data_IF_593315331903
#
_entry.id   IF_593315331903
#
_cell.length_a   1.000
_cell.length_b   1.000
_cell.length_c   1.000
_cell.angle_alpha   90.00
_cell.angle_beta   90.00
_cell.angle_gamma   90.00
#
_symmetry.space_group_name_H-M   'P 1'
#
loop_
_entity.id
_entity.type
_entity.pdbx_description
1 polymer ?
#
# COMPACT_ATOMS: atom_id res chain seq x y z
N UNK A 1 -31.63 -7.16 -6.09
CA UNK A 1 -30.52 -5.91 -5.48
C UNK A 1 -30.38 -6.79 -3.53
N UNK A 2 -30.82 -7.86 -3.36
CA UNK A 2 -30.92 -8.25 -1.87
C UNK A 2 -29.35 -8.81 -1.40
N UNK A 3 -28.55 -8.60 -1.86
CA UNK A 3 -26.96 -9.40 -1.84
C UNK A 3 -25.49 -8.17 -1.94
N UNK A 4 -26.19 -6.92 -2.28
CA UNK A 4 -25.19 -5.82 -2.02
C UNK A 4 -25.16 -4.82 -1.08
N UNK A 5 -25.86 -5.12 -0.17
CA UNK A 5 -25.92 -4.61 1.16
C UNK A 5 -25.54 -5.57 2.15
N UNK A 6 -24.42 -5.70 3.48
CA UNK A 6 -24.29 -6.33 4.80
C UNK A 6 -25.47 -5.92 5.21
N UNK A 7 -25.63 -7.05 6.16
CA UNK A 7 -26.65 -7.99 6.90
C UNK A 7 -27.09 -6.27 7.77
N UNK A 8 -28.11 -6.23 7.98
CA UNK A 8 -28.12 -4.43 9.32
C UNK A 8 -27.49 -4.65 10.54
N UNK A 9 -26.61 -4.12 10.77
CA UNK A 9 -25.44 -3.73 11.67
C UNK A 9 -24.61 -2.86 11.48
N UNK A 10 -23.44 -3.32 12.49
CA UNK A 10 -22.18 -2.45 12.44
C UNK A 10 -21.64 -1.55 11.38
N UNK A 11 -21.55 -2.70 10.34
CA UNK A 11 -20.85 -2.61 9.31
C UNK A 11 -21.66 -1.74 8.17
N UNK A 12 -22.74 -1.44 8.20
CA UNK A 12 -23.51 -0.36 7.29
C UNK A 12 -23.07 0.81 7.49
N UNK A 13 -23.00 1.59 9.04
CA UNK A 13 -22.53 2.92 9.07
C UNK A 13 -21.17 2.59 8.95
N UNK A 14 -20.12 1.88 9.00
CA UNK A 14 -19.04 2.06 8.46
C UNK A 14 -18.77 1.81 7.45
N UNK A 15 -18.83 1.21 6.63
CA UNK A 15 -19.02 0.99 5.46
C UNK A 15 -19.57 2.63 4.46
N UNK A 16 -20.63 3.02 4.56
CA UNK A 16 -20.98 4.45 4.38
C UNK A 16 -19.75 5.34 4.99
N UNK A 17 -19.24 5.56 6.18
CA UNK A 17 -18.26 6.12 6.55
C UNK A 17 -16.83 6.05 5.65
N UNK A 18 -16.68 4.73 5.48
CA UNK A 18 -15.62 4.58 4.54
C UNK A 18 -15.85 5.18 3.35
N UNK A 19 -17.22 4.36 2.36
CA UNK A 19 -17.06 5.22 1.28
C UNK A 19 -17.42 6.62 1.12
N UNK A 20 -17.51 7.97 1.86
CA UNK A 20 -17.23 8.79 1.76
C UNK A 20 -16.40 9.40 1.70
N UNK A 21 -15.28 8.91 2.87
CA UNK A 21 -13.45 9.04 3.05
C UNK A 21 -13.29 8.94 1.32
N UNK A 22 -13.02 7.64 1.33
CA UNK A 22 -12.40 6.83 0.31
C UNK A 22 -13.08 7.97 -1.23
N UNK A 23 -13.99 8.53 -1.32
CA UNK A 23 -14.63 9.50 -2.66
C UNK A 23 -13.68 10.60 -1.90
N UNK A 24 -13.15 11.19 -0.37
CA UNK A 24 -12.51 12.27 -0.92
C UNK A 24 -11.43 11.98 -0.77
N UNK A 25 -10.62 10.84 -0.59
CA UNK A 25 -9.30 10.80 -0.52
C UNK A 25 -9.10 10.65 -2.34
N UNK A 26 -9.82 9.76 -3.17
CA UNK A 26 -9.61 9.81 -4.93
C UNK A 26 -9.57 10.95 -5.36
N UNK A 27 -10.54 12.08 -4.74
CA UNK A 27 -10.12 13.76 -5.07
C UNK A 27 -9.03 13.89 -5.05
N UNK A 28 -8.61 13.70 -3.82
CA UNK A 28 -7.05 14.10 -3.80
C UNK A 28 -5.83 13.61 -4.70
N UNK A 29 -6.10 12.32 -4.22
CA UNK A 29 -5.19 11.82 -5.33
C UNK A 29 -4.88 11.62 -6.92
N UNK A 30 -5.76 12.87 -7.32
CA UNK A 30 -6.07 12.70 -8.76
C UNK A 30 -5.36 14.53 -8.85
N UNK A 31 -5.72 15.33 -7.74
CA UNK A 31 -5.26 16.32 -7.85
C UNK A 31 -4.59 17.33 -6.73
N UNK A 32 -3.85 16.49 -6.10
CA UNK A 32 -2.81 17.33 -4.95
C UNK A 32 -1.96 17.25 -5.77
N UNK A 33 -1.00 16.31 -6.46
CA UNK A 33 0.48 16.51 -7.04
C UNK A 33 0.19 17.50 -8.38
N UNK A 34 -0.81 17.52 -8.89
CA UNK A 34 -0.82 18.96 -10.07
C UNK A 34 -1.02 20.43 -9.06
N UNK A 35 -1.79 19.95 -8.37
CA UNK A 35 -2.42 21.19 -7.22
C UNK A 35 -0.73 21.90 -6.97
N UNK A 36 -0.01 21.19 -6.35
CA UNK A 36 1.04 21.93 -5.46
C UNK A 36 2.34 21.59 -6.76
N UNK A 37 2.36 21.18 -8.00
CA UNK A 37 3.24 21.82 -8.95
C UNK A 37 2.90 22.36 -9.59
N UNK A 38 1.58 22.81 -10.05
CA UNK A 38 1.15 24.11 -10.99
C UNK A 38 0.87 25.27 -10.02
N UNK A 39 0.21 25.18 -9.23
CA UNK A 39 -0.64 26.42 -8.43
C UNK A 39 0.26 26.86 -6.94
N UNK A 40 1.17 26.04 -6.73
CA UNK A 40 2.06 26.15 -5.89
C UNK A 40 3.62 26.38 -5.75
N UNK A 41 3.58 25.79 -7.51
CA UNK A 41 4.91 25.94 -8.11
C UNK A 41 6.14 24.71 -7.34
N UNK A 42 5.69 24.25 -6.56
CA UNK A 42 7.02 22.56 -6.14
C UNK A 42 7.13 21.71 -7.45
N UNK A 43 8.16 21.76 -7.59
CA UNK A 43 8.96 20.57 -8.58
C UNK A 43 8.26 19.59 -7.98
N UNK A 44 8.31 18.43 -8.60
CA UNK A 44 8.14 17.20 -9.05
C UNK A 44 8.80 16.19 -7.71
N UNK A 45 10.21 16.09 -7.47
CA UNK A 45 11.04 15.64 -6.66
C UNK A 45 10.73 16.29 -5.45
N UNK A 46 10.76 17.97 -5.19
CA UNK A 46 10.16 18.49 -4.10
C UNK A 46 8.69 17.75 -3.26
N UNK A 47 7.67 17.41 -4.09
CA UNK A 47 6.55 16.57 -3.71
C UNK A 47 7.10 15.17 -3.28
N UNK A 48 7.83 14.76 -4.04
CA UNK A 48 8.48 13.67 -4.14
C UNK A 48 9.18 12.93 -2.81
N UNK A 49 9.98 14.34 -2.31
CA UNK A 49 10.78 14.09 -1.01
C UNK A 49 9.99 14.41 0.13
N UNK A 50 8.98 15.18 -0.08
CA UNK A 50 7.99 15.85 0.83
C UNK A 50 7.03 14.69 1.32
N UNK A 51 6.54 14.20 0.75
CA UNK A 51 5.52 12.79 0.99
C UNK A 51 6.74 11.50 1.27
N UNK A 52 7.36 11.34 1.18
CA UNK A 52 8.65 10.80 1.73
C UNK A 52 9.00 10.75 3.13
N UNK A 53 9.32 11.61 3.30
CA UNK A 53 9.57 12.33 4.31
C UNK A 53 8.82 12.22 5.63
N UNK A 54 7.54 12.39 5.17
CA UNK A 54 6.08 12.34 5.95
C UNK A 54 5.56 11.06 6.02
N UNK A 55 5.75 10.18 4.78
CA UNK A 55 5.78 8.51 5.09
C UNK A 55 6.61 8.49 6.15
N UNK A 56 7.61 8.43 5.83
CA UNK A 56 8.66 7.83 7.71
C UNK A 56 7.88 8.12 8.59
N UNK A 57 7.90 9.73 9.16
CA UNK A 57 7.20 9.94 10.42
C UNK A 57 6.18 9.06 10.58
N UNK A 58 4.91 9.08 9.67
CA UNK A 58 3.52 8.13 9.67
C UNK A 58 3.74 6.96 9.80
N UNK A 59 4.95 6.24 9.29
CA UNK A 59 5.34 5.28 9.80
C UNK A 59 4.91 4.69 11.73
N UNK A 60 6.06 5.98 12.49
CA UNK A 60 6.67 5.80 13.70
C UNK A 60 5.37 5.99 14.21
N UNK A 61 3.97 6.58 13.83
CA UNK A 61 2.76 6.75 14.41
C UNK A 61 1.74 5.64 14.77
N UNK A 62 1.82 5.05 13.77
CA UNK A 62 0.92 3.51 13.74
C UNK A 62 0.80 3.06 15.06
N UNK A 63 2.06 3.23 15.87
CA UNK A 63 1.97 1.74 17.37
C UNK A 63 1.62 2.63 18.21
N UNK A 64 2.48 3.99 18.47
CA UNK A 64 1.66 4.85 19.95
C UNK A 64 0.24 4.86 19.44
N UNK A 65 -0.52 5.44 18.25
CA UNK A 65 -1.86 6.05 18.21
C UNK A 65 -2.59 4.65 17.68
N UNK A 66 -2.39 3.49 17.64
CA UNK A 66 -2.65 2.06 18.09
C UNK A 66 -3.13 1.56 19.19
N UNK A 67 -2.09 1.36 20.32
CA UNK A 67 -2.13 1.27 21.61
C UNK A 67 -3.17 2.83 22.35
N UNK A 68 -3.32 3.88 21.99
CA UNK A 68 -4.19 4.59 23.02
C UNK A 68 -5.26 4.37 22.38
N UNK A 69 -5.94 3.87 21.16
CA UNK A 69 -7.24 3.11 20.90
C UNK A 69 -7.60 2.26 21.55
N UNK A 70 -6.80 1.60 22.15
CA UNK A 70 -7.03 -0.02 23.18
C UNK A 70 -7.48 0.78 24.34
N UNK A 71 -6.79 1.92 24.99
CA UNK A 71 -7.21 2.30 25.76
C UNK A 71 -8.16 3.25 26.13
N UNK A 72 -8.37 4.29 24.63
CA UNK A 72 -9.56 5.04 24.99
C UNK A 72 -10.63 4.98 24.29
N UNK A 73 -11.01 4.05 23.68
CA UNK A 73 -11.52 3.29 23.17
C UNK A 73 -11.32 3.26 21.58
N UNK A 74 -11.79 2.60 20.10
CA UNK A 74 -11.30 2.61 19.40
C UNK A 74 -12.58 3.59 18.44
N UNK A 75 -13.51 3.95 18.73
CA UNK A 75 -14.64 4.82 18.14
C UNK A 75 -14.23 6.13 17.84
N UNK A 76 -13.90 6.17 19.61
CA UNK A 76 -14.35 7.55 19.46
C UNK A 76 -12.59 8.35 19.42
N UNK A 77 -11.30 7.53 19.44
CA UNK A 77 -10.51 8.18 18.94
C UNK A 77 -10.31 7.69 17.21
N UNK A 78 -10.92 7.09 16.88
CA UNK A 78 -10.64 7.36 15.46
C UNK A 78 -11.55 8.45 14.86
N UNK A 79 -12.76 9.05 15.48
CA UNK A 79 -13.47 9.95 14.98
C UNK A 79 -12.63 11.32 15.36
N UNK A 80 -12.17 11.33 16.22
CA UNK A 80 -10.84 12.48 16.58
C UNK A 80 -9.76 12.82 15.81
N UNK A 81 -9.47 11.63 15.36
CA UNK A 81 -8.08 11.69 14.38
C UNK A 81 -8.43 12.21 12.90
N UNK A 82 -9.36 11.27 12.50
CA UNK A 82 -10.45 11.72 11.29
C UNK A 82 -10.90 12.88 11.56
N UNK A 83 -11.23 13.89 12.22
CA UNK A 83 -11.57 15.34 12.29
C UNK A 83 -10.60 16.41 11.88
N UNK A 84 -8.82 15.56 13.02
CA UNK A 84 -8.15 16.46 12.70
C UNK A 84 -7.41 16.63 11.49
N UNK A 85 -7.35 15.26 10.83
CA UNK A 85 -7.21 14.97 9.35
C UNK A 85 -7.96 15.76 8.71
N UNK A 86 -9.19 15.75 8.26
CA UNK A 86 -9.91 16.65 7.67
C UNK A 86 -10.15 18.03 7.39
N UNK A 87 -9.43 18.91 9.27
CA UNK A 87 -9.33 20.16 9.36
C UNK A 87 -8.08 20.36 9.10
N UNK A 88 -6.95 19.71 9.32
CA UNK A 88 -6.12 20.23 8.89
C UNK A 88 -5.12 20.21 7.61
N UNK A 89 -5.85 19.10 6.92
CA UNK A 89 -5.67 19.20 5.14
C UNK A 89 -5.98 20.21 5.07
N UNK A 90 -7.15 21.41 5.37
CA UNK A 90 -7.35 22.56 4.66
C UNK A 90 -6.18 23.54 4.83
N UNK A 91 -4.52 22.95 5.64
CA UNK A 91 -3.85 23.47 5.77
C UNK A 91 -2.87 23.85 4.24
N UNK A 92 -3.35 22.69 3.82
CA UNK A 92 -2.59 22.78 2.21
C UNK A 92 -2.63 23.68 1.75
N UNK A 93 -3.62 24.31 1.71
CA UNK A 93 -4.14 25.66 0.72
C UNK A 93 -3.77 27.01 1.10
N UNK A 94 -3.09 27.33 2.32
CA UNK A 94 -2.14 28.16 2.52
C UNK A 94 -0.55 27.70 2.48
N UNK A 95 -0.31 27.20 1.68
CA UNK A 95 0.90 26.17 1.70
C UNK A 95 1.18 27.22 0.34
N UNK A 96 2.41 28.12 0.36
CA UNK A 96 3.38 29.10 -0.53
C UNK A 96 4.83 28.43 -0.74
N UNK A 97 5.24 27.61 0.36
CA UNK A 97 6.67 26.54 0.17
C UNK A 97 7.05 25.42 0.19
N UNK A 98 7.89 24.89 -0.09
CA UNK A 98 8.55 23.77 0.39
C UNK A 98 8.15 23.19 1.67
N UNK A 99 9.20 23.73 2.46
CA UNK A 99 8.98 24.22 4.39
C UNK A 99 7.60 24.06 5.16
N UNK A 100 6.86 24.54 4.44
CA UNK A 100 5.21 24.65 4.68
C UNK A 100 4.99 23.47 4.12
N UNK A 101 4.94 23.21 2.88
CA UNK A 101 4.19 21.74 2.87
C UNK A 101 4.78 20.67 3.27
N UNK A 102 6.03 20.45 3.55
CA UNK A 102 6.41 19.56 4.14
C UNK A 102 6.08 19.29 5.75
N UNK A 103 6.03 20.49 6.32
CA UNK A 103 5.51 20.92 7.76
C UNK A 103 4.22 19.74 7.81
N UNK A 104 3.32 20.33 7.03
CA UNK A 104 1.53 19.59 6.96
C UNK A 104 1.62 18.05 6.38
N UNK A 105 2.50 18.06 5.43
CA UNK A 105 2.50 16.43 5.03
C UNK A 105 2.88 15.74 6.08
N UNK A 106 3.75 16.29 7.11
CA UNK A 106 4.36 15.23 8.17
C UNK A 106 3.32 15.45 8.95
N UNK A 107 2.77 15.95 9.55
CA UNK A 107 1.39 16.06 10.15
C UNK A 107 0.09 15.42 9.79
N UNK A 108 -0.25 15.73 8.80
CA UNK A 108 -1.58 14.56 8.36
C UNK A 108 -1.18 13.10 8.17
N UNK A 109 0.33 12.84 7.50
CA UNK A 109 0.68 11.48 7.34
C UNK A 109 0.94 10.76 8.82
N UNK A 110 0.93 11.56 9.69
CA UNK A 110 1.23 10.80 11.22
C UNK A 110 -0.56 10.95 11.79
N UNK A 111 -1.02 11.30 11.37
CA UNK A 111 -2.73 11.27 12.07
C UNK A 111 -3.25 10.45 10.89
N UNK A 112 -3.23 10.37 10.02
CA UNK A 112 -4.03 9.63 9.04
C UNK A 112 -3.57 8.10 9.02
N UNK A 113 -2.12 7.64 9.29
CA UNK A 113 -1.53 6.55 9.29
C UNK A 113 -2.45 6.01 10.83
N UNK A 114 -1.70 6.46 11.91
CA UNK A 114 -2.52 6.55 12.91
C UNK A 114 -4.11 5.96 13.13
N UNK A 115 -5.07 7.62 12.41
CA UNK A 115 -6.06 6.85 12.11
C UNK A 115 -6.76 5.41 11.65
N UNK A 116 -5.42 4.95 10.63
CA UNK A 116 -5.48 3.78 9.74
C UNK A 116 -5.78 2.68 10.89
N UNK A 117 -4.48 2.65 11.66
CA UNK A 117 -4.62 1.56 12.48
C UNK A 117 -5.49 1.39 13.80
N UNK A 118 -6.90 2.84 14.05
CA UNK A 118 -7.26 2.93 14.96
C UNK A 118 -8.77 1.99 14.36
N UNK A 119 -8.93 2.36 13.17
CA UNK A 119 -9.85 1.66 12.06
C UNK A 119 -10.09 0.46 12.07
N UNK A 120 -8.64 -0.07 12.12
CA UNK A 120 -8.34 -1.01 11.84
C UNK A 120 -9.02 -2.66 12.94
N UNK A 121 -8.40 -1.58 14.43
CA UNK A 121 -8.99 -2.04 15.30
C UNK A 121 -10.76 -2.36 15.87
N UNK A 122 -11.25 -0.80 14.91
CA UNK A 122 -12.69 -0.58 15.08
C UNK A 122 -13.03 -2.01 14.59
N UNK A 123 -13.10 -2.14 12.70
CA UNK A 123 -13.50 -3.38 12.37
C UNK A 123 -13.30 -4.69 12.81
N UNK A 124 -12.32 -4.67 13.29
CA UNK A 124 -11.97 -6.05 14.23
C UNK A 124 -13.05 -6.28 15.33
N UNK A 125 -12.77 -5.40 16.44
CA UNK A 125 -13.27 -5.12 17.50
C UNK A 125 -15.41 -5.11 16.82
N UNK A 126 -15.64 -4.93 15.94
CA UNK A 126 -17.07 -5.02 15.75
C UNK A 126 -17.99 -6.43 14.61
N UNK A 127 -16.47 -6.81 14.01
CA UNK A 127 -16.42 -8.20 13.73
C UNK A 127 -16.90 -9.23 14.31
N UNK A 128 -17.20 -10.75 14.11
CA UNK A 128 -17.43 -11.63 14.86
C UNK A 128 -16.69 -12.69 14.18
N UNK A 129 -16.12 -13.53 14.75
CA UNK A 129 -15.59 -14.89 14.01
C UNK A 129 -14.33 -14.41 13.02
N UNK A 130 -13.19 -15.02 12.95
CA UNK A 130 -12.43 -15.29 11.39
C UNK A 130 -12.44 -15.12 9.89
N UNK A 131 -14.03 -15.76 10.09
CA UNK A 131 -14.62 -16.05 8.55
C UNK A 131 -15.33 -14.32 8.64
N UNK A 132 -16.21 -13.80 9.56
CA UNK A 132 -16.74 -12.41 9.28
C UNK A 132 -16.07 -11.38 9.54
N UNK A 133 -14.67 -11.64 10.03
CA UNK A 133 -13.80 -10.57 9.62
C UNK A 133 -13.15 -10.64 8.44
N UNK A 134 -13.03 -11.67 7.66
CA UNK A 134 -12.39 -12.06 6.53
C UNK A 134 -13.50 -11.02 5.29
N UNK A 135 -14.41 -11.85 5.00
CA UNK A 135 -15.89 -11.21 4.84
C UNK A 135 -16.06 -9.24 4.60
N UNK A 136 -16.41 -8.97 5.92
CA UNK A 136 -16.03 -7.72 6.17
C UNK A 136 -14.85 -6.75 5.38
N UNK A 137 -13.83 -7.71 6.10
CA UNK A 137 -12.44 -7.01 5.29
C UNK A 137 -12.52 -6.70 3.54
N UNK A 138 -13.35 -7.71 3.14
CA UNK A 138 -13.35 -8.33 1.86
C UNK A 138 -14.42 -7.00 1.41
N UNK A 139 -15.53 -7.23 1.86
CA UNK A 139 -16.80 -5.81 1.07
C UNK A 139 -15.84 -4.50 1.74
N UNK A 140 -15.49 -4.06 2.80
CA UNK A 140 -14.87 -2.51 3.15
C UNK A 140 -13.65 -2.10 2.02
N UNK A 141 -13.11 -3.55 1.36
CA UNK A 141 -11.95 -2.98 0.47
C UNK A 141 -12.65 -2.76 -0.74
N UNK A 142 -13.58 -3.81 -1.47
CA UNK A 142 -14.27 -3.19 -2.62
C UNK A 142 -15.53 -2.06 -2.51
N UNK A 143 -16.10 -1.63 -1.36
CA UNK A 143 -16.18 -0.14 -0.77
C UNK A 143 -15.29 0.87 -1.03
N UNK A 144 -13.77 0.57 -0.67
CA UNK A 144 -12.99 1.53 -0.42
C UNK A 144 -12.35 1.81 -2.22
N UNK A 145 -12.70 0.82 -2.87
CA UNK A 145 -11.87 0.73 -4.51
C UNK A 145 -13.02 1.73 -4.71
N UNK A 146 -14.33 1.42 -4.84
CA UNK A 146 -15.40 2.34 -5.41
C UNK A 146 -15.29 3.45 -5.55
N UNK A 147 -14.92 3.90 -3.53
CA UNK A 147 -15.11 5.33 -3.29
C UNK A 147 -13.76 6.18 -4.15
N UNK A 148 -12.53 5.11 -4.31
CA UNK A 148 -12.07 6.06 -4.49
C UNK A 148 -12.15 6.29 -6.22
N UNK A 149 -12.38 5.30 -6.75
CA UNK A 149 -12.42 5.82 -7.98
C UNK A 149 -13.59 6.84 -9.15
N UNK A 150 -14.69 6.80 -7.51
CA UNK A 150 -16.03 7.71 -7.68
C UNK A 150 -15.43 8.99 -7.57
N UNK A 151 -14.44 9.26 -6.33
CA UNK A 151 -13.84 10.51 -5.94
C UNK A 151 -12.23 10.88 -7.53
N UNK A 152 -11.84 9.68 -7.97
CA UNK A 152 -10.92 9.99 -9.45
C UNK A 152 -12.17 10.52 -10.43
N UNK A 153 -12.86 10.23 -10.42
CA UNK A 153 -13.44 10.65 -11.78
C UNK A 153 -14.09 12.18 -11.06
N UNK A 154 -14.67 12.26 -10.11
CA UNK A 154 -14.50 13.38 -10.04
C UNK A 154 -13.47 14.51 -10.05
N UNK A 155 -12.45 14.37 -9.41
CA UNK A 155 -11.38 15.09 -9.50
C UNK A 155 -11.13 15.26 -10.80
N UNK A 156 -10.90 14.19 -11.92
CA UNK A 156 -10.92 14.34 -13.25
C UNK A 156 -11.60 15.55 -13.70
N UNK A 157 -12.99 16.34 -13.19
CA UNK A 157 -13.16 17.59 -13.66
C UNK A 157 -12.58 18.58 -13.54
N UNK A 158 -11.63 18.35 -12.28
CA UNK A 158 -10.81 19.50 -11.86
C UNK A 158 -9.64 19.64 -12.52
N UNK A 159 -9.22 18.54 -13.00
CA UNK A 159 -8.05 18.47 -14.05
C UNK A 159 -8.57 18.80 -15.51
N UNK A 160 -9.76 18.79 -15.80
CA UNK A 160 -10.16 19.30 -16.99
C UNK A 160 -10.08 20.62 -17.27
N UNK A 161 -10.97 21.14 -16.26
CA UNK A 161 -10.63 22.68 -15.80
C UNK A 161 -8.99 23.69 -15.70
N UNK A 162 -8.55 22.66 -15.20
CA UNK A 162 -6.91 22.75 -14.58
C UNK A 162 -7.05 24.22 -13.81
N UNK A 163 -8.00 25.14 -13.31
CA UNK A 163 -8.10 25.76 -12.30
C UNK A 163 -7.88 26.17 -11.18
N UNK A 164 -6.76 27.12 -10.62
CA UNK A 164 -6.42 26.86 -9.24
C UNK A 164 -7.47 27.13 -8.43
N UNK A 165 -8.56 27.27 -8.58
CA UNK A 165 -10.44 27.59 -7.90
C UNK A 165 -11.10 25.84 -7.61
N UNK A 166 -10.58 24.98 -9.12
CA UNK A 166 -10.73 23.99 -9.04
C UNK A 166 -10.10 22.62 -8.37
N UNK A 167 -9.29 22.97 -8.27
CA UNK A 167 -8.25 22.23 -7.61
C UNK A 167 -8.27 22.56 -5.79
N UNK A 168 -8.62 23.96 -5.18
CA UNK A 168 -9.10 24.09 -4.17
C UNK A 168 -10.27 23.59 -3.66
N UNK A 169 -11.27 23.56 -4.29
CA UNK A 169 -12.75 23.20 -4.60
C UNK A 169 -12.22 21.65 -4.01
N UNK A 170 -11.70 21.28 -4.46
CA UNK A 170 -11.46 19.24 -4.19
C UNK A 170 -11.27 19.05 -2.85
N UNK A 171 -9.74 19.83 -2.50
CA UNK A 171 -9.44 20.20 -1.49
C UNK A 171 -10.52 20.43 0.41
N UNK A 172 -12.02 21.35 -0.43
CA UNK A 172 -12.96 21.47 1.09
C UNK A 172 -13.34 20.69 0.70
N UNK A 173 -14.50 19.87 -0.89
CA UNK A 173 -14.61 18.78 -0.77
C UNK A 173 -14.36 17.52 -0.08
N UNK A 174 -13.17 16.97 0.02
CA UNK A 174 -12.71 15.83 0.56
C UNK A 174 -12.39 15.82 2.36
N UNK A 175 -12.23 17.43 2.24
CA UNK A 175 -12.52 17.61 3.81
C UNK A 175 -14.13 17.22 4.60
N UNK A 176 -14.89 18.37 3.29
CA UNK A 176 -16.06 17.89 4.23
C UNK A 176 -16.95 16.32 3.80
N UNK A 177 -16.21 15.85 3.09
CA UNK A 177 -17.23 14.07 3.02
C UNK A 177 -16.23 13.66 4.12
N UNK A 178 -15.08 13.71 4.70
CA UNK A 178 -14.27 13.19 5.99
C UNK A 178 -14.69 13.24 7.15
N UNK A 179 -15.29 14.80 6.90
CA UNK A 179 -15.82 15.58 8.26
C UNK A 179 -17.29 14.36 8.37
N UNK A 180 -18.06 14.45 7.55
CA UNK A 180 -19.14 13.98 7.55
C UNK A 180 -19.12 12.36 7.62
N UNK A 181 -18.44 11.63 7.01
CA UNK A 181 -17.51 10.37 7.52
C UNK A 181 -17.16 9.66 8.79
N UNK A 182 -16.78 11.04 9.11
CA UNK A 182 -16.38 10.59 10.89
C UNK A 182 -17.59 10.89 11.74
N UNK A 183 -18.72 11.94 11.20
CA UNK A 183 -20.34 11.96 12.38
C UNK A 183 -20.45 10.69 12.02
N UNK A 184 -20.87 9.72 10.59
CA UNK A 184 -21.42 8.58 10.38
C UNK A 184 -21.08 7.28 11.43
N UNK A 185 -19.79 7.70 11.61
CA UNK A 185 -19.26 6.64 12.62
C UNK A 185 -19.63 6.31 14.19
N UNK A 186 -20.36 7.69 13.96
CA UNK A 186 -20.93 7.72 15.43
C UNK A 186 -22.26 6.45 15.61
N UNK A 187 -22.70 6.21 14.76
CA UNK A 187 -23.99 5.32 14.61
C UNK A 187 -23.18 3.44 14.77
N UNK A 188 -22.21 3.43 14.61
CA UNK A 188 -21.68 2.45 14.99
C UNK A 188 -21.33 2.64 16.59
N UNK A 189 -22.12 1.02 17.19
CA UNK A 189 -21.71 1.11 18.49
C UNK A 189 -20.29 1.45 18.98
N UNK A 190 -21.04 2.06 20.45
CA UNK A 190 -19.56 1.84 21.42
C UNK A 190 -19.38 0.64 21.68
N UNK A 191 -17.73 0.19 21.19
CA UNK A 191 -16.84 -0.27 21.69
C UNK A 191 -16.36 -0.25 22.92
N UNK A 192 -16.73 -1.11 23.94
CA UNK A 192 -15.87 -1.16 25.25
C UNK A 192 -14.21 -0.95 25.16
N UNK A 193 -13.52 -0.58 25.55
CA UNK A 193 -11.87 -0.79 25.52
C UNK A 193 -11.88 -2.07 26.52
N UNK A 194 -10.81 -2.68 25.48
CA UNK A 194 -10.50 -3.82 25.94
C UNK A 194 -9.85 -4.05 27.37
N UNK A 195 -10.33 -4.70 28.16
CA UNK A 195 -9.10 -4.85 29.39
C UNK A 195 -7.82 -5.30 28.87
N UNK A 196 -6.36 -4.84 29.30
CA UNK A 196 -5.40 -5.19 28.94
C UNK A 196 -5.33 -6.49 29.46
N UNK A 197 -4.90 -7.03 28.18
CA UNK A 197 -4.01 -8.31 28.48
C UNK A 197 -2.79 -8.10 29.62
N UNK A 198 -2.64 -8.15 30.80
CA UNK A 198 -2.03 -7.51 31.53
C UNK A 198 0.00 -7.54 31.66
N UNK A 199 -0.12 -8.78 30.42
CA UNK A 199 1.34 -9.03 30.17
C UNK A 199 1.80 -9.55 29.10
N UNK A 200 1.70 -8.45 28.14
CA UNK A 200 1.97 -8.23 27.03
C UNK A 200 3.36 -7.53 26.82
N UNK A 201 4.51 -7.70 25.75
CA UNK A 201 5.39 -6.99 25.58
C UNK A 201 5.02 -5.85 24.67
N UNK A 202 5.03 -4.52 25.36
CA UNK A 202 5.01 -3.33 23.75
C UNK A 202 5.14 -3.34 22.86
N UNK A 203 6.73 -4.04 22.65
CA UNK A 203 7.20 -4.23 21.20
C UNK A 203 7.85 -5.24 20.77
N UNK A 204 7.17 -6.43 20.75
CA UNK A 204 7.87 -7.76 20.49
C UNK A 204 8.06 -7.72 18.98
N UNK A 205 7.38 -7.27 18.51
CA UNK A 205 7.17 -6.99 16.80
C UNK A 205 8.64 -6.44 16.58
N UNK A 206 8.79 -5.27 17.02
CA UNK A 206 10.34 -4.50 16.78
C UNK A 206 11.42 -4.79 17.11
N UNK A 207 11.13 -5.97 18.45
CA UNK A 207 12.57 -6.94 18.37
C UNK A 207 13.01 -8.28 18.29
N UNK A 208 11.71 -8.37 17.07
CA UNK A 208 11.77 -10.00 16.49
C UNK A 208 12.42 -9.44 15.51
N UNK A 209 13.76 -9.59 15.13
CA UNK A 209 14.52 -9.50 14.18
C UNK A 209 14.44 -10.65 13.31
N UNK A 210 14.09 -11.51 13.69
CA UNK A 210 13.23 -12.46 12.52
C UNK A 210 12.68 -11.98 11.20
N UNK A 211 11.37 -11.67 12.26
CA UNK A 211 10.06 -10.51 11.33
C UNK A 211 10.84 -9.80 10.51
N UNK A 212 11.14 -8.83 11.52
CA UNK A 212 11.77 -7.62 10.85
C UNK A 212 13.38 -7.88 9.48
N UNK A 213 13.91 -8.71 9.06
CA UNK A 213 14.37 -9.10 8.23
C UNK A 213 13.71 -9.82 7.30
N UNK A 214 12.48 -10.83 7.17
CA UNK A 214 11.92 -11.21 6.42
C UNK A 214 10.71 -9.60 5.80
N UNK A 215 10.35 -8.58 6.96
CA UNK A 215 10.21 -7.59 6.49
C UNK A 215 10.87 -6.63 6.13
N UNK A 216 11.98 -6.42 6.05
CA UNK A 216 12.46 -5.42 5.45
C UNK A 216 13.04 -5.87 3.69
N UNK A 217 12.82 -7.74 3.29
CA UNK A 217 13.11 -8.01 2.32
C UNK A 217 11.93 -8.16 1.36
N UNK A 218 10.82 -8.11 1.97
CA UNK A 218 9.88 -7.34 1.34
C UNK A 218 9.46 -6.30 0.97
N UNK A 219 9.77 -5.61 1.66
CA UNK A 219 9.62 -3.87 1.56
C UNK A 219 10.86 -4.03 -0.02
N UNK A 220 12.14 -4.42 -0.11
CA UNK A 220 12.73 -4.36 -0.99
C UNK A 220 12.30 -4.98 -2.47
N UNK A 221 11.65 -6.08 -2.25
CA UNK A 221 10.84 -6.90 -3.69
C UNK A 221 9.47 -6.09 -4.21
N UNK A 222 8.84 -5.44 -2.75
CA UNK A 222 7.87 -5.06 -2.93
C UNK A 222 7.59 -3.75 -4.11
N UNK A 223 9.01 -3.51 -4.50
CA UNK A 223 9.11 -2.36 -5.91
C UNK A 223 9.04 -2.84 -6.88
N UNK A 224 8.66 -3.91 -7.13
CA UNK A 224 8.33 -4.59 -8.03
C UNK A 224 6.88 -4.27 -8.76
N UNK A 225 5.73 -3.60 -7.72
CA UNK A 225 4.71 -3.24 -7.96
C UNK A 225 4.76 -2.15 -8.75
N UNK A 226 5.51 -1.02 -8.62
CA UNK A 226 5.84 -0.10 -9.26
C UNK A 226 6.40 0.32 -10.51
N UNK A 227 7.01 -1.29 -10.94
CA UNK A 227 7.40 -0.94 -12.55
C UNK A 227 6.55 -0.73 -13.56
N UNK A 228 5.61 -1.50 -13.55
CA UNK A 228 4.18 -1.89 -14.54
C UNK A 228 3.38 -0.37 -14.70
N UNK A 229 3.21 0.11 -13.47
CA UNK A 229 2.48 1.46 -13.02
C UNK A 229 3.26 2.73 -13.03
N UNK A 230 4.21 2.96 -13.47
CA UNK A 230 5.28 4.03 -13.53
C UNK A 230 6.12 4.19 -14.41
N UNK A 231 7.24 3.03 -14.55
CA UNK A 231 8.35 2.90 -15.40
C UNK A 231 8.26 2.33 -16.82
N UNK A 232 7.31 1.53 -16.68
CA UNK A 232 7.22 1.01 -18.19
C UNK A 232 6.05 2.12 -18.89
N UNK A 233 5.22 2.82 -18.49
CA UNK A 233 4.33 4.16 -19.28
C UNK A 233 5.91 5.11 -20.00
N UNK A 234 6.80 5.60 -19.12
CA UNK A 234 7.76 6.05 -19.24
C UNK A 234 8.58 5.65 -20.31
N UNK A 235 9.75 4.19 -20.12
CA UNK A 235 9.82 3.71 -21.11
C UNK A 235 9.70 3.59 -22.52
N UNK A 236 8.24 3.05 -22.63
CA UNK A 236 7.40 3.00 -23.83
C UNK A 236 7.65 3.96 -24.45
N UNK A 237 7.39 5.45 -23.96
CA UNK A 237 7.39 6.62 -24.80
C UNK A 237 8.43 7.27 -24.79
N UNK A 238 9.30 7.02 -24.17
CA UNK A 238 10.96 7.71 -24.29
C UNK A 238 11.76 6.52 -24.93
N UNK A 239 11.78 5.74 -25.17
CA UNK A 239 12.86 4.75 -25.20
C UNK A 239 12.33 3.49 -26.27
N UNK A 240 11.65 3.43 -26.69
CA UNK A 240 11.33 2.54 -27.51
C UNK A 240 10.27 2.80 -28.21
N UNK A 241 10.38 2.05 -29.80
CA UNK A 241 9.86 2.62 -30.39
C UNK A 241 7.80 1.62 -30.86
N UNK A 242 7.67 1.35 -29.38
CA UNK A 242 6.67 1.01 -29.69
C UNK A 242 5.41 1.63 -29.28
N UNK A 243 3.94 1.42 -30.38
CA UNK A 243 3.10 2.52 -30.01
C UNK A 243 2.73 2.22 -27.95
N UNK A 244 1.69 3.71 -28.25
CA UNK A 244 1.87 4.20 -27.01
C UNK A 244 0.85 3.49 -26.28
N UNK A 245 -0.50 2.19 -27.06
CA UNK A 245 -1.25 1.75 -26.87
C UNK A 245 -0.63 0.41 -26.38
N UNK A 246 0.32 -0.11 -26.52
CA UNK A 246 1.36 -1.36 -25.28
C UNK A 246 1.04 -1.09 -24.14
N UNK A 247 1.26 0.12 -23.71
CA UNK A 247 0.83 0.58 -22.31
C UNK A 247 -0.41 -0.45 -21.55
N UNK A 248 -1.16 -0.22 -22.31
CA UNK A 248 -2.65 -0.45 -22.52
C UNK A 248 -3.02 -2.23 -21.89
N UNK A 249 -2.12 -2.52 -23.13
CA UNK A 249 -2.04 -3.96 -23.29
C UNK A 249 -1.31 -4.97 -22.00
N UNK A 250 -0.51 -4.24 -21.67
CA UNK A 250 0.70 -4.67 -20.45
C UNK A 250 -0.17 -4.53 -19.14
N UNK A 251 -0.86 -3.61 -19.02
CA UNK A 251 -2.23 -3.43 -17.87
C UNK A 251 -2.95 -4.39 -17.92
N UNK A 252 -3.93 -4.87 -19.03
CA UNK A 252 -4.50 -5.59 -19.22
C UNK A 252 -4.28 -7.21 -19.61
N UNK A 253 -2.75 -7.21 -19.43
CA UNK A 253 -2.31 -8.64 -19.50
C UNK A 253 -2.00 -8.97 -17.79
N UNK A 254 -1.46 -8.03 -17.21
CA UNK A 254 -1.38 -7.98 -15.66
C UNK A 254 -2.74 -8.31 -15.19
N UNK A 255 -3.83 -7.68 -15.74
CA UNK A 255 -4.63 -7.51 -14.96
C UNK A 255 -5.96 -9.06 -15.14
N UNK A 256 -6.00 -9.62 -16.01
CA UNK A 256 -6.67 -10.97 -16.37
C UNK A 256 -5.54 -11.59 -16.14
N UNK A 257 -4.26 -12.26 -15.79
CA UNK A 257 -3.54 -12.65 -15.35
C UNK A 257 -3.51 -12.97 -13.91
N UNK A 258 -3.79 -11.96 -13.23
CA UNK A 258 -4.31 -11.69 -11.49
C UNK A 258 -5.46 -12.45 -11.65
N UNK A 259 -6.52 -12.06 -12.11
CA UNK A 259 -7.35 -12.30 -12.05
C UNK A 259 -8.04 -14.15 -12.44
N UNK A 260 -7.34 -14.27 -13.38
CA UNK A 260 -7.25 -15.55 -13.24
C UNK A 260 -6.65 -16.67 -12.61
N UNK A 261 -5.21 -16.58 -11.99
CA UNK A 261 -4.05 -17.21 -11.48
C UNK A 261 -3.91 -17.02 -9.98
N UNK A 262 -5.09 -15.75 -9.53
CA UNK A 262 -4.57 -15.48 -7.78
C UNK A 262 -4.78 -16.75 -7.21
N UNK A 263 -6.09 -17.18 -7.45
CA UNK A 263 -6.60 -17.86 -6.30
C UNK A 263 -5.56 -19.83 -6.38
N UNK A 264 -5.16 -19.67 -7.74
CA UNK A 264 -4.30 -21.23 -8.31
C UNK A 264 -2.68 -20.96 -7.94
N UNK A 265 -2.51 -19.39 -7.84
CA UNK A 265 -0.94 -19.19 -7.36
C UNK A 265 -0.94 -19.64 -6.06
N UNK A 266 -1.68 -19.58 -4.94
CA UNK A 266 -1.63 -19.56 -3.58
C UNK A 266 -1.53 -20.83 -3.39
N UNK A 267 -2.28 -22.20 -4.45
CA UNK A 267 -2.54 -23.82 -4.21
C UNK A 267 -1.12 -24.05 -3.72
N UNK A 268 -0.40 -24.47 -2.66
CA UNK A 268 0.72 -25.27 -2.99
C UNK A 268 1.62 -24.15 -1.95
N UNK A 269 1.52 -23.21 -1.52
CA UNK A 269 1.80 -22.42 -0.47
C UNK A 269 1.25 -22.42 0.76
N UNK A 270 1.73 -23.33 1.70
CA UNK A 270 0.96 -23.53 2.53
C UNK A 270 1.69 -23.35 4.23
N UNK A 271 3.26 -23.38 3.84
CA UNK A 271 4.02 -23.51 5.09
C UNK A 271 5.30 -21.98 4.94
N UNK A 272 5.89 -21.27 5.71
CA UNK A 272 6.87 -20.36 5.56
C UNK A 272 7.99 -20.87 4.38
N UNK A 273 8.24 -22.05 4.50
CA UNK A 273 9.45 -22.39 3.98
C UNK A 273 9.55 -22.71 2.52
N UNK A 274 7.59 -23.01 1.85
CA UNK A 274 7.12 -23.09 0.63
C UNK A 274 7.11 -21.07 -0.01
N UNK A 275 6.53 -20.36 0.89
CA UNK A 275 6.45 -19.05 0.36
C UNK A 275 7.82 -18.53 -0.05
N UNK A 276 8.94 -18.84 1.20
CA UNK A 276 10.06 -18.32 0.65
C UNK A 276 10.93 -18.70 -0.69
N UNK A 277 10.40 -20.05 -0.97
CA UNK A 277 10.80 -20.73 -2.00
C UNK A 277 9.83 -19.94 -3.62
N UNK A 278 8.48 -19.84 -2.99
CA UNK A 278 7.69 -18.93 -4.22
C UNK A 278 8.48 -17.95 -4.58
N UNK A 279 9.13 -16.99 -3.69
CA UNK A 279 9.74 -15.30 -3.40
C UNK A 279 10.51 -15.64 -3.84
N UNK A 280 11.74 -16.72 -3.85
CA UNK A 280 12.55 -16.74 -4.45
C UNK A 280 12.74 -17.13 -6.19
N UNK A 281 11.72 -18.19 -6.19
CA UNK A 281 10.99 -18.07 -7.75
C UNK A 281 10.98 -16.62 -8.53
N UNK A 282 10.21 -16.12 -7.57
CA UNK A 282 9.55 -14.64 -8.44
C UNK A 282 10.47 -13.46 -8.49
N UNK A 283 11.60 -13.47 -7.35
CA UNK A 283 12.90 -12.80 -7.51
C UNK A 283 13.65 -13.10 -9.31
N UNK A 284 14.09 -14.52 -9.33
CA UNK A 284 14.16 -14.88 -10.04
C UNK A 284 13.49 -14.35 -11.96
N UNK A 285 12.06 -14.79 -11.68
CA UNK A 285 11.10 -14.37 -13.12
C UNK A 285 11.46 -13.00 -12.68
N UNK A 286 11.26 -11.86 -11.94
CA UNK A 286 11.65 -10.49 -12.16
C UNK A 286 12.41 -10.00 -12.68
N UNK A 287 13.66 -10.71 -12.76
CA UNK A 287 14.77 -10.32 -13.39
C UNK A 287 14.39 -10.38 -14.44
N UNK A 288 14.37 -11.97 -15.02
CA UNK A 288 13.91 -12.32 -16.08
C UNK A 288 13.12 -11.02 -17.07
N UNK A 289 12.05 -10.84 -16.05
CA UNK A 289 11.07 -9.79 -16.68
C UNK A 289 12.18 -8.26 -16.69
N UNK A 290 12.80 -8.10 -16.02
CA UNK A 290 13.46 -6.48 -16.22
C UNK A 290 14.50 -6.77 -17.57
N UNK A 291 15.22 -7.91 -17.59
CA UNK A 291 15.93 -8.27 -19.23
C UNK A 291 15.56 -8.25 -19.98
N UNK A 292 13.70 -8.95 -20.24
CA UNK A 292 12.97 -8.25 -21.52
C UNK A 292 12.98 -6.56 -21.66
N UNK A 293 12.30 -6.42 -20.47
CA UNK A 293 11.78 -4.99 -20.56
C UNK A 293 12.88 -3.79 -21.26
N UNK A 294 14.44 -4.53 -20.51
CA UNK A 294 15.58 -3.50 -21.34
C UNK A 294 15.43 -3.62 -22.61
N UNK A 295 15.38 -4.87 -22.58
CA UNK A 295 15.73 -5.29 -24.60
C UNK A 295 14.96 -4.48 -25.68
N UNK A 296 13.03 -4.08 -25.17
CA UNK A 296 13.03 -3.54 -25.73
C UNK A 296 13.30 -2.16 -26.30
N UNK A 297 14.13 -1.72 -26.05
CA UNK A 297 14.43 -0.62 -26.52
C UNK A 297 15.88 -0.90 -27.48
N UNK A 298 16.05 -1.60 -27.55
CA UNK A 298 17.07 -2.50 -29.23
C UNK A 298 16.44 -3.10 -30.75
N UNK A 299 15.76 -3.08 -30.53
CA UNK A 299 14.81 -3.81 -31.62
C UNK A 299 13.23 -2.56 -32.25
N UNK A 300 12.68 -2.99 -33.36
CA UNK A 300 12.22 -2.32 -34.00
C UNK A 300 10.70 -2.85 -33.86
N UNK A 301 9.21 -2.03 -34.44
CA UNK A 301 8.13 -1.84 -33.09
C UNK A 301 7.47 -3.50 -33.04
N UNK A 302 7.95 -4.55 -33.46
CA UNK A 302 7.33 -5.82 -33.91
C UNK A 302 8.06 -6.20 -32.55
N UNK A 303 9.20 -6.33 -32.45
CA UNK A 303 10.07 -6.41 -31.56
C UNK A 303 10.39 -6.19 -29.72
N UNK A 304 9.68 -5.02 -29.99
CA UNK A 304 9.45 -4.27 -28.69
C UNK A 304 8.32 -4.58 -27.96
N UNK A 305 7.17 -4.75 -28.93
CA UNK A 305 5.75 -5.36 -28.92
C UNK A 305 5.66 -6.57 -28.30
N UNK A 306 6.75 -7.54 -28.69
CA UNK A 306 6.45 -8.98 -27.94
C UNK A 306 7.69 -9.37 -27.08
N UNK A 307 8.93 -8.33 -26.57
CA UNK A 307 9.61 -8.45 -25.31
C UNK A 307 8.37 -7.57 -24.71
N UNK A 308 7.72 -6.64 -24.26
CA UNK A 308 7.16 -6.24 -23.80
C UNK A 308 6.29 -7.17 -22.89
N UNK A 309 5.49 -7.75 -23.93
CA UNK A 309 4.25 -8.60 -23.55
C UNK A 309 4.81 -9.67 -22.78
N UNK A 310 6.12 -10.40 -23.31
CA UNK A 310 6.89 -11.54 -22.59
C UNK A 310 7.04 -10.98 -21.33
N UNK A 311 7.89 -10.17 -21.09
CA UNK A 311 8.01 -9.11 -19.48
C UNK A 311 7.09 -8.99 -19.38
N UNK A 312 5.76 -8.68 -19.54
CA UNK A 312 4.87 -8.45 -18.64
C UNK A 312 3.88 -9.82 -18.04
N UNK A 313 4.18 -10.78 -18.74
CA UNK A 313 3.71 -12.35 -18.63
C UNK A 313 4.62 -12.77 -17.76
N UNK A 314 5.68 -12.68 -17.61
CA UNK A 314 6.88 -13.30 -17.00
C UNK A 314 6.82 -12.25 -15.41
N UNK A 315 6.51 -10.93 -15.34
CA UNK A 315 6.53 -10.43 -14.60
C UNK A 315 5.12 -10.37 -13.76
N UNK A 316 4.33 -11.05 -14.24
CA UNK A 316 2.98 -11.32 -13.67
C UNK A 316 2.76 -12.57 -13.01
N UNK A 317 3.65 -13.28 -13.39
CA UNK A 317 3.77 -14.52 -12.94
C UNK A 317 4.80 -14.73 -11.63
N UNK A 318 5.56 -13.38 -11.39
CA UNK A 318 6.55 -13.28 -10.16
C UNK A 318 5.74 -12.90 -9.51
N UNK A 319 4.76 -11.82 -9.49
CA UNK A 319 3.99 -10.96 -8.87
C UNK A 319 3.29 -11.76 -8.11
N UNK A 320 2.57 -12.68 -8.94
CA UNK A 320 1.52 -14.15 -8.45
C UNK A 320 1.67 -14.77 -7.40
N UNK A 321 3.61 -15.13 -7.57
CA UNK A 321 4.01 -16.01 -6.67
C UNK A 321 4.59 -15.46 -5.22
N UNK A 322 4.69 -13.83 -5.19
CA UNK A 322 5.19 -12.96 -4.48
C UNK A 322 4.12 -12.77 -3.08
N UNK A 323 3.11 -12.12 -3.96
CA UNK A 323 1.90 -11.44 -3.57
C UNK A 323 1.45 -12.85 -2.19
N UNK A 324 1.34 -14.02 -3.18
CA UNK A 324 0.85 -14.60 -2.20
C UNK A 324 1.83 -15.30 -1.00
N UNK A 325 3.38 -15.71 -1.47
CA UNK A 325 4.25 -15.85 -0.76
C UNK A 325 4.55 -14.50 0.84
N UNK A 326 4.42 -13.23 0.22
CA UNK A 326 4.01 -12.21 1.35
C UNK A 326 3.27 -12.33 2.50
N UNK A 327 1.61 -12.94 1.46
CA UNK A 327 0.59 -12.80 2.79
C UNK A 327 0.82 -13.77 3.96
N UNK A 328 1.50 -15.00 2.99
CA UNK A 328 1.22 -16.15 4.32
C UNK A 328 2.48 -16.07 4.87
N UNK A 329 3.81 -15.22 4.70
CA UNK A 329 4.75 -14.69 5.77
C UNK A 329 4.60 -14.02 6.71
N UNK A 330 3.67 -12.51 6.57
CA UNK A 330 3.22 -11.93 7.38
C UNK A 330 2.46 -12.34 8.42
N UNK A 331 1.49 -13.44 8.09
CA UNK A 331 0.71 -14.54 9.14
C UNK A 331 1.14 -15.26 10.16
N UNK A 332 1.91 -15.99 9.33
CA UNK A 332 2.29 -17.24 9.73
C UNK A 332 3.85 -17.13 10.61
N UNK A 333 4.84 -15.97 10.13
CA UNK A 333 5.71 -15.84 10.96
C UNK A 333 5.27 -15.01 12.15
N UNK A 334 4.38 -14.04 12.64
CA UNK A 334 4.09 -13.23 13.75
C UNK A 334 3.48 -14.41 14.94
N UNK A 335 3.42 -13.87 15.91
CA UNK A 335 3.56 -14.79 17.04
C UNK A 335 1.65 -14.50 17.30
N UNK A 336 0.90 -15.39 17.78
CA UNK A 336 -0.29 -15.53 17.74
C UNK A 336 -1.33 -14.29 19.22
N UNK A 337 -0.20 -14.27 20.06
CA UNK A 337 -0.75 -13.36 20.64
C UNK A 337 -0.67 -11.91 20.42
N UNK A 338 0.46 -11.48 19.23
CA UNK A 338 0.71 -10.18 18.96
C UNK A 338 0.43 -10.04 17.44
N UNK A 339 -0.53 -10.36 16.40
CA UNK A 339 -0.58 -10.36 15.45
C UNK A 339 -0.92 -8.76 14.84
N UNK A 340 -1.76 -8.36 15.68
CA UNK A 340 -1.57 -6.83 15.22
C UNK A 340 -0.54 -6.00 15.19
N UNK A 341 0.85 -6.01 16.69
CA UNK A 341 2.22 -5.10 15.84
C UNK A 341 2.76 -5.96 14.86
N UNK A 342 2.74 -7.26 14.37
CA UNK A 342 3.56 -7.91 13.55
C UNK A 342 2.73 -7.20 12.15
N UNK A 343 1.66 -7.15 11.92
CA UNK A 343 0.90 -7.12 10.95
C UNK A 343 1.27 -5.49 10.33
N UNK A 344 1.31 -4.59 11.98
CA UNK A 344 1.99 -3.33 11.83
C UNK A 344 3.06 -2.99 11.09
N UNK A 345 3.93 -3.64 11.22
CA UNK A 345 5.24 -3.79 11.00
C UNK A 345 5.71 -4.57 9.35
N UNK A 346 4.61 -5.43 8.47
CA UNK A 346 4.21 -5.49 7.76
C UNK A 346 3.91 -4.43 6.99
N UNK A 347 2.83 -4.01 7.33
CA UNK A 347 2.42 -2.96 6.47
C UNK A 347 3.45 -1.27 6.56
N UNK A 348 4.32 -1.35 7.08
CA UNK A 348 5.10 -0.44 7.49
C UNK A 348 6.33 -1.05 6.28
N UNK A 349 6.35 -1.98 6.05
CA UNK A 349 7.55 -2.57 5.18
C UNK A 349 6.94 -2.68 3.72
N UNK A 350 5.77 -2.23 3.55
CA UNK A 350 4.56 -2.20 1.97
C UNK A 350 5.04 -0.35 2.08
N UNK A 351 4.53 0.57 2.70
CA UNK A 351 4.82 1.69 2.69
C UNK A 351 6.35 2.36 2.13
N UNK A 352 7.32 1.32 3.11
CA UNK A 352 8.78 2.36 2.70
C UNK A 352 8.89 1.50 0.98
N UNK A 353 8.21 0.34 1.03
CA UNK A 353 8.48 0.31 -0.37
C UNK A 353 7.80 1.13 -1.47
N UNK A 354 6.40 1.62 -1.24
CA UNK A 354 6.06 2.74 -1.92
C UNK A 354 6.57 3.63 -2.24
N UNK A 355 7.15 4.63 -1.55
CA UNK A 355 7.67 5.64 -1.25
C UNK A 355 9.00 5.64 -1.64
N UNK A 356 9.96 4.60 -1.73
CA UNK A 356 10.94 4.34 -2.28
C UNK A 356 11.18 3.99 -3.63
N UNK A 357 9.65 3.30 -4.21
CA UNK A 357 9.69 3.02 -5.68
C UNK A 357 10.17 3.89 -6.68
N UNK A 358 9.05 5.25 -6.50
CA UNK A 358 9.02 6.10 -7.85
C UNK A 358 10.95 6.35 -7.91
N UNK A 359 11.53 6.71 -6.81
CA UNK A 359 12.99 7.01 -7.09
C UNK A 359 13.96 6.12 -7.12
N UNK A 360 13.86 4.75 -6.81
CA UNK A 360 14.51 3.77 -7.36
C UNK A 360 14.10 3.69 -9.00
N UNK A 361 13.13 3.02 -9.79
CA UNK A 361 12.39 3.45 -10.75
C UNK A 361 12.86 4.94 -11.80
N UNK A 362 13.11 5.93 -11.17
CA UNK A 362 13.84 6.98 -11.68
C UNK A 362 14.92 6.86 -12.18
N UNK A 363 15.96 6.87 -10.82
CA UNK A 363 17.44 6.56 -10.65
C UNK A 363 18.16 5.77 -11.68
N UNK A 364 17.38 4.58 -11.68
CA UNK A 364 17.54 2.93 -12.38
C UNK A 364 17.19 3.01 -14.08
N UNK A 365 15.84 2.27 -13.73
CA UNK A 365 15.56 2.36 -15.42
C UNK A 365 15.43 3.19 -16.45
N UNK A 366 15.21 4.73 -15.28
CA UNK A 366 14.90 5.73 -16.45
C UNK A 366 15.88 6.75 -16.57
N UNK A 367 16.89 6.51 -15.32
CA UNK A 367 18.07 7.53 -15.54
C UNK A 367 19.25 7.01 -16.05
N UNK A 368 19.65 5.14 -15.78
CA UNK A 368 20.62 4.59 -16.26
C UNK A 368 20.17 3.84 -17.90
N UNK A 369 18.75 4.24 -18.12
CA UNK A 369 18.74 3.20 -19.36
C UNK A 369 18.79 1.82 -18.80
N UNK A 370 19.20 1.15 -20.28
CA UNK A 370 19.29 -0.78 -19.89
C UNK A 370 20.33 -1.34 -18.76
N UNK A 371 21.22 -0.60 -18.52
CA UNK A 371 21.71 -1.04 -17.06
C UNK A 371 21.23 -1.04 -16.09
N UNK A 372 20.32 0.12 -15.62
CA UNK A 372 19.57 0.55 -14.83
C UNK A 372 18.00 -0.84 -14.54
N UNK A 373 17.77 -1.19 -15.77
CA UNK A 373 16.84 -2.63 -15.90
C UNK A 373 17.28 -3.61 -14.94
N UNK A 374 18.54 -3.48 -15.68
CA UNK A 374 19.53 -5.00 -15.25
C UNK A 374 19.99 -4.81 -13.65
N UNK A 375 20.41 -3.74 -12.94
CA UNK A 375 20.52 -3.57 -11.95
C UNK A 375 19.38 -3.57 -11.14
N UNK A 376 18.63 -3.45 -11.60
CA UNK A 376 17.11 -3.45 -10.80
C UNK A 376 16.74 -4.82 -10.36
N UNK A 377 16.76 -5.73 -11.77
CA UNK A 377 16.93 -7.07 -11.89
C UNK A 377 17.23 -8.12 -11.13
N UNK A 378 18.72 -7.64 -11.26
CA UNK A 378 19.64 -8.20 -10.35
C UNK A 378 19.13 -7.91 -8.67
N UNK A 379 18.85 -7.13 -8.26
CA UNK A 379 18.16 -6.71 -6.69
C UNK A 379 16.57 -7.69 -6.91
N UNK A 380 15.94 -7.97 -7.54
CA UNK A 380 14.79 -8.50 -7.43
C UNK A 380 15.21 -10.06 -7.07
N UNK A 381 16.63 -10.47 -7.43
CA UNK A 381 17.27 -11.92 -7.63
C UNK A 381 17.49 -12.44 -6.67
N UNK A 382 18.53 -11.30 -6.23
CA UNK A 382 19.35 -11.38 -4.84
C UNK A 382 18.43 -11.47 -3.53
N UNK A 383 17.15 -10.62 -3.53
CA UNK A 383 16.49 -10.05 -2.11
C UNK A 383 15.67 -11.72 -2.60
N UNK A 384 14.98 -11.76 -3.51
CA UNK A 384 14.30 -13.15 -3.75
C UNK A 384 15.09 -14.32 -3.07
N UNK A 385 16.41 -14.26 -3.52
CA UNK A 385 17.17 -15.99 -2.67
C UNK A 385 17.37 -15.79 -1.53
N UNK A 386 17.50 -14.34 -1.51
CA UNK A 386 17.86 -14.12 0.81
C UNK A 386 16.39 -14.51 1.73
N UNK A 387 15.06 -14.38 0.33
CA UNK A 387 14.23 -14.95 1.35
C UNK A 387 14.43 -16.60 1.92
N UNK A 388 14.86 -17.34 1.47
CA UNK A 388 15.00 -18.91 1.98
C UNK A 388 15.86 -19.21 3.05
N UNK A 389 17.04 -18.51 3.40
CA UNK A 389 17.89 -18.15 4.97
C UNK A 389 17.40 -17.26 6.07
N UNK A 390 17.22 -16.33 5.46
CA UNK A 390 16.58 -15.42 5.96
C UNK A 390 14.96 -16.14 6.97
N UNK A 391 13.98 -16.68 6.19
CA UNK A 391 12.81 -17.12 6.54
C UNK A 391 13.28 -18.25 7.47
N UNK A 392 13.54 -19.33 7.00
CA UNK A 392 14.33 -20.33 7.88
C UNK A 392 15.03 -19.92 9.01
N UNK A 393 15.99 -18.80 9.36
CA UNK A 393 16.19 -18.19 10.68
C UNK A 393 15.14 -17.71 10.97
N UNK A 394 14.62 -16.97 10.79
CA UNK A 394 13.41 -16.45 11.30
C UNK A 394 12.11 -17.36 12.23
N UNK A 395 12.27 -18.90 11.45
CA UNK A 395 11.18 -20.11 12.00
C UNK A 395 11.96 -20.30 13.24
N UNK A 396 13.07 -20.14 12.68
CA UNK A 396 13.91 -21.39 14.05
C UNK A 396 13.92 -20.80 15.15
N UNK A 397 14.65 -19.24 15.10
CA UNK A 397 14.08 -18.49 16.54
C UNK A 397 13.11 -18.57 16.82
N UNK A 398 11.96 -18.38 16.37
CA UNK A 398 10.54 -19.06 17.25
C UNK A 398 10.21 -19.93 17.48
N UNK A 399 10.66 -20.99 17.16
CA UNK A 399 10.78 -22.08 17.87
C UNK A 399 11.59 -22.73 18.90
N UNK A 400 12.83 -21.77 19.04
CA UNK A 400 13.59 -21.92 19.91
C UNK A 400 12.96 -21.14 20.72
N UNK A 401 12.36 -19.78 21.14
CA UNK A 401 11.74 -19.00 22.13
C UNK A 401 10.26 -19.67 22.78
N UNK A 402 9.33 -20.76 21.96
CA UNK A 402 8.77 -21.43 22.41
C UNK A 402 8.98 -22.84 23.08
N UNK A 403 10.01 -23.18 23.50
CA UNK A 403 10.54 -23.87 24.06
C UNK A 403 11.49 -23.75 25.16
N UNK A 404 11.08 -23.73 26.48
CA UNK A 404 11.29 -23.09 27.58
C UNK A 404 12.64 -23.81 27.55
N UNK A 405 13.92 -23.79 28.10
CA UNK A 405 14.92 -24.30 28.44
C UNK A 405 14.40 -25.60 29.60
N UNK A 406 14.74 -26.56 29.17
CA UNK A 406 14.62 -27.79 30.21
C UNK A 406 15.32 -27.74 31.32
#
# INVERSE_FOLDING_TARGET
>A
MKGLLPAPGPLRPLALATLLSRVGNGLLMTVSVLYFNRIVGLSIAQIGVGLTIAGLFGLLSAVPLGHLADRRGPRTLFVILSLLVSGLSLLYLLVDTFWQFLAVAIVLTVIDRGAGAVRAALIAAVTQGAAGRVAARAYLRAITNIGIMLGAGIGALALHFDTGTAYRVMFVLDSFLSIVAAFVVFAVPRVEPQPKKEDGPVWIALRDRGYLAVAALNAGMSIHYAVLDVAIPLWVVDHTEAPRWTVALLLIINTVVIALFQVRSSRGIADPASAARATRTAGLLLLASMVLFAGASGGGVVVAIALLAVGALVQVIGELLQSSGSFLLGFDLAADEAQGQYQGVWNTSMSISTMVAPTVLALLPLGLGVPGWIILGVWFAVVGVLFVPVVRWAAARRTATLVPAA
#
